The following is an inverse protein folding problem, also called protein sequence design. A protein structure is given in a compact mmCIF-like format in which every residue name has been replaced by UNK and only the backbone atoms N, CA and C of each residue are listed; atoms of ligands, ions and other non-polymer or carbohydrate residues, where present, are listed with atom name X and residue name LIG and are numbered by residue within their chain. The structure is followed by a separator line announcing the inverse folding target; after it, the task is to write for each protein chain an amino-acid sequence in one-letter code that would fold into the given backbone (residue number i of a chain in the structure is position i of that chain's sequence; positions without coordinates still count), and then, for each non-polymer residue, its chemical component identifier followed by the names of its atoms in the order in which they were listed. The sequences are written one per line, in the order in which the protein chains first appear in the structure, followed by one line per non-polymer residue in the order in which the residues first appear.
data_IF_716122995159
#
_entry.id   IF_716122995159
#
_cell.length_a   1.000
_cell.length_b   1.000
_cell.length_c   1.000
_cell.angle_alpha   90.00
_cell.angle_beta   90.00
_cell.angle_gamma   90.00
#
_symmetry.space_group_name_H-M   'P 1'
#
loop_
_entity.id
_entity.type
_entity.pdbx_description
1 polymer ?
#
# COMPACT_ATOMS: atom_id res chain seq x y z
N UNK A 1 14.80 6.51 7.94
CA UNK A 1 15.35 5.01 8.93
C UNK A 1 15.04 4.12 7.75
N UNK A 2 14.11 3.44 6.94
CA UNK A 2 14.02 2.77 5.62
C UNK A 2 14.92 3.26 4.96
N UNK A 3 15.41 3.81 4.57
CA UNK A 3 16.42 4.60 3.77
C UNK A 3 17.37 4.14 4.22
N UNK A 4 17.99 4.02 5.33
CA UNK A 4 19.11 3.30 6.02
C UNK A 4 19.14 1.91 5.74
N UNK A 5 18.31 1.45 5.85
CA UNK A 5 17.75 -0.17 6.33
C UNK A 5 17.83 -0.82 4.95
N UNK A 6 17.28 -0.25 3.22
CA UNK A 6 17.44 -0.44 2.24
C UNK A 6 19.29 -0.71 1.93
N UNK A 7 19.89 0.39 2.38
CA UNK A 7 20.96 0.63 1.73
C UNK A 7 22.48 -0.66 2.45
N UNK A 8 21.43 -1.15 3.43
CA UNK A 8 22.19 -2.83 4.23
C UNK A 8 21.63 -3.83 3.99
N UNK A 9 20.42 -3.40 2.70
CA UNK A 9 20.27 -4.83 1.80
C UNK A 9 19.68 -5.60 3.09
N UNK A 10 18.62 -4.63 4.27
CA UNK A 10 17.82 -5.55 5.11
C UNK A 10 16.41 -6.00 4.47
N UNK A 11 15.84 -6.16 3.49
CA UNK A 11 14.81 -6.42 3.55
C UNK A 11 13.41 -6.30 4.23
N UNK A 12 13.65 -7.31 5.08
CA UNK A 12 12.93 -8.00 6.26
C UNK A 12 12.08 -6.94 7.05
N UNK A 13 13.64 -6.12 7.35
CA UNK A 13 13.52 -4.69 8.29
C UNK A 13 12.77 -3.62 7.14
N UNK A 14 13.44 -3.79 6.38
CA UNK A 14 12.96 -2.45 5.92
C UNK A 14 11.69 -2.34 5.40
N UNK A 15 11.10 -3.33 5.77
CA UNK A 15 9.48 -3.85 5.42
C UNK A 15 8.96 -3.67 6.40
N UNK A 16 9.13 -4.01 7.39
CA UNK A 16 8.78 -3.83 9.26
C UNK A 16 9.13 -2.16 9.36
N UNK A 17 9.87 -1.31 9.25
CA UNK A 17 9.92 0.06 9.28
C UNK A 17 9.20 1.07 7.92
N UNK A 18 8.66 0.75 7.02
CA UNK A 18 7.37 0.64 6.38
C UNK A 18 5.93 0.51 7.40
N UNK A 19 5.73 -0.69 7.59
CA UNK A 19 4.52 -0.63 8.04
C UNK A 19 4.47 -0.04 9.74
N UNK A 20 5.77 -0.26 10.15
CA UNK A 20 6.20 0.99 11.50
C UNK A 20 5.58 2.06 11.02
N UNK A 21 5.77 2.82 9.90
CA UNK A 21 5.13 4.11 9.17
C UNK A 21 4.09 4.40 9.09
N UNK A 22 2.95 2.99 8.63
CA UNK A 22 1.75 2.82 8.49
C UNK A 22 0.75 3.16 9.54
N UNK A 23 1.23 2.18 10.16
CA UNK A 23 0.45 1.80 11.91
C UNK A 23 0.81 3.28 12.37
N UNK A 24 2.07 4.09 12.73
CA UNK A 24 1.89 5.86 13.08
C UNK A 24 1.10 6.40 12.92
N UNK A 25 0.86 6.05 11.63
CA UNK A 25 0.25 7.56 10.54
C UNK A 25 -1.09 7.20 10.68
N UNK A 26 -1.89 5.74 11.27
CA UNK A 26 -3.24 5.41 11.17
C UNK A 26 -3.01 5.31 12.72
N UNK A 27 -2.35 5.36 13.52
CA UNK A 27 -2.52 5.46 14.96
C UNK A 27 -3.40 3.57 15.35
N UNK A 28 -2.88 2.61 14.64
CA UNK A 28 -3.11 1.30 14.71
C UNK A 28 -2.14 -0.19 14.98
N UNK A 29 -2.20 -1.31 15.17
CA UNK A 29 -0.84 -2.19 15.00
C UNK A 29 -1.46 -3.03 13.75
N UNK A 30 -0.60 -3.37 13.50
CA UNK A 30 -0.49 -4.86 12.33
C UNK A 30 -1.58 -5.80 12.97
N UNK A 31 -1.84 -6.00 14.06
CA UNK A 31 -2.84 -6.89 14.54
C UNK A 31 -4.29 -6.48 14.93
N UNK A 32 -4.41 -4.71 14.42
CA UNK A 32 -5.62 -4.57 14.48
C UNK A 32 -6.35 -4.70 13.13
N UNK A 33 -7.33 -4.97 12.64
CA UNK A 33 -8.05 -5.32 11.72
C UNK A 33 -8.11 -3.72 10.68
N UNK A 34 -8.10 -3.97 9.46
CA UNK A 34 -7.41 -2.96 8.84
C UNK A 34 -8.91 -1.64 8.72
N UNK A 35 -9.81 -2.50 8.90
CA UNK A 35 -10.49 -1.65 9.02
C UNK A 35 -11.36 -0.46 10.10
N UNK A 36 -10.19 -0.52 11.08
CA UNK A 36 -10.23 0.27 12.29
C UNK A 36 -9.44 1.99 11.85
N UNK A 37 -9.38 1.63 10.34
CA UNK A 37 -8.70 3.37 9.69
C UNK A 37 -10.01 3.87 9.15
N UNK A 38 -10.95 3.39 8.91
CA UNK A 38 -12.11 3.82 8.35
C UNK A 38 -12.94 4.50 9.66
N UNK A 39 -13.59 6.05 8.84
CA UNK A 39 -14.24 6.82 9.96
C UNK A 39 -15.50 6.07 10.60
N UNK A 40 -15.60 6.36 12.05
CA UNK A 40 -16.92 5.34 12.59
C UNK A 40 -16.36 3.81 13.54
N UNK A 41 -16.00 3.82 12.46
CA UNK A 41 -15.45 1.97 13.13
C UNK A 41 -14.82 1.82 14.61
N UNK A 42 -15.43 0.93 14.81
CA UNK A 42 -15.04 0.08 16.67
C UNK A 42 -14.31 -1.59 16.40
N UNK A 43 -14.16 -1.71 17.17
CA UNK A 43 -13.31 -3.17 17.10
C UNK A 43 -14.28 -3.95 17.66
N UNK A 44 -15.60 -4.13 18.19
CA UNK A 44 -17.01 -4.77 18.34
C UNK A 44 -17.43 -5.00 16.57
N UNK A 45 -17.46 -3.52 15.97
CA UNK A 45 -17.76 -3.66 14.31
C UNK A 45 -16.85 -4.15 13.67
N UNK A 46 -16.02 -3.42 13.72
CA UNK A 46 -14.76 -4.58 12.83
C UNK A 46 -14.62 -6.33 12.83
N UNK A 47 -14.77 -6.69 14.15
CA UNK A 47 -14.55 -8.13 14.69
C UNK A 47 -16.32 -8.42 13.88
N UNK A 48 -17.14 -7.76 14.03
CA UNK A 48 -18.47 -7.95 13.07
C UNK A 48 -18.51 -8.54 11.90
N UNK A 49 -17.74 -7.48 11.34
CA UNK A 49 -17.44 -7.60 9.49
C UNK A 49 -16.56 -8.89 9.56
N UNK A 50 -15.91 -9.48 10.35
CA UNK A 50 -14.89 -10.69 10.02
C UNK A 50 -15.48 -11.55 10.42
N UNK A 51 -16.66 -11.59 11.36
CA UNK A 51 -17.67 -12.59 11.41
C UNK A 51 -19.08 -12.30 10.69
N UNK A 52 -19.00 -11.97 9.60
CA UNK A 52 -19.46 -11.77 8.84
C UNK A 52 -20.04 -12.78 8.16
N UNK A 53 -21.25 -13.79 8.44
CA UNK A 53 -21.98 -14.87 7.67
C UNK A 53 -22.16 -14.99 6.46
N UNK A 54 -20.99 -15.08 5.31
CA UNK A 54 -21.26 -15.82 3.81
C UNK A 54 -19.44 -15.16 3.26
N UNK A 55 -19.25 -13.95 3.49
CA UNK A 55 -18.05 -13.60 3.20
C UNK A 55 -17.32 -12.65 4.52
N UNK A 56 -16.54 -12.93 4.68
CA UNK A 56 -15.24 -12.44 5.73
C UNK A 56 -14.82 -10.84 4.63
N UNK A 57 -15.20 -9.99 5.73
CA UNK A 57 -14.88 -8.63 5.05
C UNK A 57 -13.82 -8.11 6.24
N UNK A 58 -12.76 -8.17 5.77
CA UNK A 58 -11.33 -7.95 6.09
C UNK A 58 -10.69 -6.65 5.63
N UNK A 59 -10.94 -6.14 4.45
CA UNK A 59 -10.07 -5.09 3.64
C UNK A 59 -11.12 -3.99 3.50
N UNK A 60 -10.76 -2.76 2.83
CA UNK A 60 -11.89 -1.83 2.26
C UNK A 60 -12.40 -2.26 1.15
N UNK A 61 -11.61 -3.03 -0.09
CA UNK A 61 -11.95 -3.39 -0.99
C UNK A 61 -13.41 -4.33 -0.76
N UNK A 62 -12.80 -5.27 0.35
CA UNK A 62 -14.39 -6.30 0.54
C UNK A 62 -15.72 -5.78 1.42
N UNK A 63 -15.19 -4.38 1.94
CA UNK A 63 -16.44 -3.29 2.61
C UNK A 63 -16.91 -3.06 1.17
N UNK A 64 -16.49 -2.16 0.43
CA UNK A 64 -16.92 -1.91 -1.12
C UNK A 64 -17.68 -2.94 -2.10
N UNK A 65 -17.11 -3.71 -1.83
CA UNK A 65 -17.80 -5.04 -2.96
C UNK A 65 -18.96 -4.89 -2.37
N UNK A 66 -19.56 -4.96 -1.25
CA UNK A 66 -20.72 -5.28 -0.74
C UNK A 66 -21.81 -4.77 -1.29
N UNK A 67 -22.81 -5.79 -1.56
CA UNK A 67 -24.11 -4.76 -1.89
C UNK A 67 -24.67 -4.08 -0.80
N UNK A 68 -25.40 -2.85 -1.15
CA UNK A 68 -25.85 -1.83 -0.69
C UNK A 68 -26.67 -1.99 0.27
N UNK A 69 -27.69 -2.63 0.27
CA UNK A 69 -28.84 -3.34 1.31
C UNK A 69 -27.76 -3.90 2.47
N UNK A 70 -26.52 -5.29 1.94
CA UNK A 70 -26.18 -6.24 3.20
C UNK A 70 -25.40 -5.06 4.01
N UNK A 71 -24.79 -4.29 2.99
CA UNK A 71 -23.90 -2.64 4.08
C UNK A 71 -24.65 -2.21 5.08
N UNK A 72 -25.97 -2.07 4.50
CA UNK A 72 -26.43 -1.02 5.83
C UNK A 72 -26.78 -1.78 6.91
N UNK A 73 -27.42 -3.33 6.63
CA UNK A 73 -27.31 -4.20 7.82
C UNK A 73 -26.39 -4.41 8.62
N UNK A 74 -25.46 -4.64 7.86
CA UNK A 74 -23.92 -5.27 8.65
C UNK A 74 -23.03 -3.46 9.60
N UNK A 75 -23.33 -2.77 8.67
CA UNK A 75 -22.92 -1.26 9.39
C UNK A 75 -23.71 -0.88 10.82
N UNK A 76 -25.27 -1.16 10.27
CA UNK A 76 -26.23 -0.53 11.50
C UNK A 76 -26.01 1.21 11.45
N UNK A 77 -25.00 1.76 10.47
CA UNK A 77 -24.65 3.26 10.42
C UNK A 77 -25.68 4.30 9.95
N UNK A 78 -26.12 5.54 10.75
CA UNK A 78 -26.59 6.40 10.03
C UNK A 78 -26.14 6.85 8.06
N UNK A 79 -26.94 7.50 7.45
CA UNK A 79 -26.97 7.67 6.26
C UNK A 79 -25.47 8.75 5.68
N UNK A 80 -25.62 9.62 7.40
CA UNK A 80 -24.25 10.55 7.29
C UNK A 80 -22.87 10.12 7.64
N UNK A 81 -22.72 8.92 8.42
CA UNK A 81 -21.45 8.36 8.61
C UNK A 81 -21.13 7.06 7.60
N UNK A 82 -22.41 6.59 6.80
CA UNK A 82 -21.94 5.50 5.49
C UNK A 82 -21.42 6.90 4.14
N UNK A 83 -21.81 8.10 4.44
CA UNK A 83 -21.22 9.08 3.41
C UNK A 83 -20.13 9.28 3.48
N UNK A 84 -19.61 9.75 4.90
CA UNK A 84 -18.18 9.54 5.78
C UNK A 84 -17.28 8.30 5.03
N UNK A 85 -17.90 6.93 5.63
CA UNK A 85 -16.76 5.81 4.85
C UNK A 85 -16.98 5.62 3.14
N UNK A 86 -17.83 6.04 2.95
CA UNK A 86 -17.90 6.31 0.79
C UNK A 86 -16.35 7.10 0.78
N UNK A 87 -16.44 8.56 1.49
CA UNK A 87 -15.63 9.71 1.39
C UNK A 87 -13.80 9.20 1.53
N UNK A 88 -13.91 7.84 2.33
CA UNK A 88 -12.79 7.65 2.76
C UNK A 88 -12.27 6.25 1.47
N UNK A 89 -13.62 5.78 1.28
CA UNK A 89 -13.12 4.46 0.13
C UNK A 89 -12.86 4.98 -1.09
N UNK A 90 -13.86 5.97 -1.59
CA UNK A 90 -13.46 7.31 -3.00
C UNK A 90 -11.83 7.84 -2.82
N UNK A 91 -10.82 7.33 -1.93
CA UNK A 91 -9.63 8.19 -1.33
C UNK A 91 -8.90 7.10 -1.56
N UNK A 92 -9.24 6.25 -0.82
CA UNK A 92 -8.08 4.90 -0.55
C UNK A 92 -7.73 4.57 -1.85
N UNK A 93 -6.38 4.39 -1.34
CA UNK A 93 -5.52 4.00 -3.04
C UNK A 93 -5.75 2.53 -3.87
N UNK A 94 -6.30 2.95 -4.91
CA UNK A 94 -6.14 1.95 -5.79
C UNK A 94 -5.26 2.56 -6.95
N UNK A 95 -3.93 1.55 -7.15
CA UNK A 95 -3.11 1.63 -7.84
C UNK A 95 -2.78 0.43 -8.43
N UNK A 96 -2.63 0.30 -9.54
CA UNK A 96 -2.26 -0.87 -10.60
C UNK A 96 -0.80 -0.36 -11.39
N UNK A 97 0.29 -1.65 -11.07
CA UNK A 97 1.24 -1.83 -11.73
C UNK A 97 1.82 -2.33 -12.57
N UNK A 98 2.16 -1.67 -13.63
CA UNK A 98 3.08 -2.38 -15.12
C UNK A 98 4.41 -2.15 -14.95
N UNK A 99 5.09 -3.49 -15.27
CA UNK A 99 6.42 -3.03 -15.79
C UNK A 99 6.93 -3.93 -16.74
N UNK A 100 8.20 -3.53 -17.40
CA UNK A 100 8.97 -3.76 -18.55
C UNK A 100 10.60 -3.42 -18.08
N UNK A 101 11.19 -4.61 -19.02
CA UNK A 101 12.25 -4.75 -18.62
C UNK A 101 12.85 -4.12 -19.59
N UNK A 102 13.82 -3.15 -20.03
CA UNK A 102 14.22 -2.29 -21.67
C UNK A 102 15.69 -3.71 -21.37
N UNK A 103 16.09 -3.55 -22.75
CA UNK A 103 16.72 -4.54 -23.64
C UNK A 103 16.66 -6.01 -23.04
N UNK A 104 15.90 -6.33 -22.22
CA UNK A 104 15.38 -7.81 -21.83
C UNK A 104 16.31 -9.38 -22.32
N UNK A 105 16.39 -8.99 -23.82
CA UNK A 105 16.74 -10.10 -24.91
C UNK A 105 18.81 -10.12 -25.07
N UNK A 106 19.11 -9.27 -24.47
CA UNK A 106 20.68 -8.68 -24.16
C UNK A 106 21.25 -8.86 -22.97
N UNK A 107 21.26 -9.48 -22.25
CA UNK A 107 21.03 -8.96 -20.98
C UNK A 107 22.28 -10.14 -20.19
N UNK A 108 23.40 -9.34 -20.22
CA UNK A 108 24.93 -10.02 -19.63
C UNK A 108 25.11 -9.87 -18.53
N UNK A 109 26.01 -11.20 -17.79
CA UNK A 109 26.06 -11.24 -16.54
C UNK A 109 27.12 -10.34 -15.64
N UNK A 110 26.79 -9.48 -14.84
CA UNK A 110 26.75 -8.60 -14.66
C UNK A 110 26.88 -7.09 -15.41
N UNK A 111 26.57 -6.97 -16.02
CA UNK A 111 25.85 -5.79 -16.99
C UNK A 111 25.21 -5.24 -16.43
N UNK A 112 24.61 -3.74 -16.46
CA UNK A 112 23.84 -2.72 -15.84
C UNK A 112 22.42 -3.22 -16.62
N UNK A 113 21.56 -3.72 -15.48
CA UNK A 113 20.32 -3.42 -15.63
C UNK A 113 18.31 -1.31 -15.86
N UNK A 114 17.40 -0.60 -16.76
CA UNK A 114 16.53 0.69 -17.01
C UNK A 114 15.35 -1.06 -16.74
N UNK A 115 14.62 -1.29 -15.72
CA UNK A 115 13.04 -0.98 -15.50
C UNK A 115 12.29 -0.33 -15.46
N UNK A 116 11.35 -0.08 -16.67
CA UNK A 116 10.54 1.10 -16.60
C UNK A 116 9.23 0.65 -16.03
N UNK A 117 8.69 1.78 -15.21
CA UNK A 117 7.20 1.09 -14.43
C UNK A 117 6.57 2.14 -14.74
N UNK A 118 5.20 1.62 -15.07
CA UNK A 118 4.03 2.71 -15.01
C UNK A 118 3.15 2.58 -13.64
N UNK A 119 2.56 3.44 -13.08
CA UNK A 119 1.84 3.49 -12.07
C UNK A 119 0.96 4.35 -12.35
N UNK A 120 -1.04 3.42 -12.44
CA UNK A 120 -2.23 4.14 -12.68
C UNK A 120 -2.58 4.07 -11.60
N UNK A 121 -2.97 5.44 -11.26
CA UNK A 121 -4.06 5.39 -10.14
C UNK A 121 -5.67 5.59 -10.46
N UNK A 122 -6.81 4.81 -10.40
CA UNK A 122 -7.78 4.81 -9.97
C UNK A 122 -8.31 6.35 -9.96
N UNK A 123 -8.99 7.23 -9.95
CA UNK A 123 -9.41 8.63 -9.08
C UNK A 123 -10.66 8.97 -9.25
N UNK A 124 -11.65 7.69 -9.61
CA UNK A 124 -12.64 8.00 -9.57
C UNK A 124 -13.74 8.95 -10.16
N UNK A 125 -13.07 10.18 -10.99
CA UNK A 125 -13.19 11.35 -11.62
C UNK A 125 -12.94 12.22 -10.93
N UNK A 126 -12.15 12.42 -9.78
CA UNK A 126 -11.25 13.00 -9.44
C UNK A 126 -9.89 13.73 -10.00
N UNK A 127 -9.85 15.08 -9.84
CA UNK A 127 -8.59 15.90 -10.54
C UNK A 127 -7.23 15.96 -10.11
N UNK A 128 -7.39 15.50 -8.53
CA UNK A 128 -6.35 16.03 -7.60
C UNK A 128 -6.28 14.74 -6.47
N UNK A 129 -5.35 14.17 -5.98
CA UNK A 129 -4.95 13.56 -4.48
C UNK A 129 -5.47 14.12 -3.40
N UNK A 130 -6.06 14.33 -2.13
CA UNK A 130 -5.99 14.99 -1.05
C UNK A 130 -5.04 13.89 -0.22
N UNK A 131 -4.76 14.76 0.74
CA UNK A 131 -4.13 14.25 2.19
C UNK A 131 -4.66 13.22 2.83
N UNK A 132 -3.70 12.21 3.16
CA UNK A 132 -4.28 10.71 4.09
C UNK A 132 -5.40 10.94 4.80
N UNK A 133 -6.44 10.29 4.84
CA UNK A 133 -7.20 10.02 5.95
C UNK A 133 -6.43 9.66 7.01
N UNK A 134 -6.15 10.16 7.71
CA UNK A 134 -5.12 9.78 9.31
C UNK A 134 -5.76 10.38 10.66
N UNK A 135 -6.87 10.39 10.99
CA UNK A 135 -7.18 11.13 12.06
C UNK A 135 -6.61 11.45 13.47
N UNK A 136 -5.75 10.03 13.31
CA UNK A 136 -5.14 10.19 14.58
C UNK A 136 -3.61 10.82 14.61
N UNK A 137 -3.07 11.41 13.62
CA UNK A 137 -2.04 11.77 12.95
C UNK A 137 -2.11 13.95 13.45
N UNK A 138 -0.72 14.18 14.26
CA UNK A 138 -0.97 15.23 14.41
C UNK A 138 -1.16 16.68 13.26
N UNK A 139 -1.09 15.61 12.08
CA UNK A 139 -0.51 17.30 11.13
C UNK A 139 -1.36 16.50 9.81
N UNK A 140 -1.10 16.95 8.74
CA UNK A 140 -1.67 16.74 7.41
C UNK A 140 -0.25 16.18 7.12
N UNK A 141 -0.75 14.85 6.19
CA UNK A 141 0.19 13.84 5.38
C UNK A 141 -0.34 13.25 4.58
N UNK A 142 0.94 13.97 3.56
CA UNK A 142 0.50 13.36 1.92
C UNK A 142 1.18 11.74 1.65
N UNK A 143 0.60 11.47 0.70
CA UNK A 143 0.72 9.97 0.17
C UNK A 143 2.18 10.03 0.16
N UNK A 144 2.80 8.51 -0.02
CA UNK A 144 4.10 8.21 -0.48
C UNK A 144 4.26 6.72 -0.33
N UNK A 145 5.01 6.69 -1.74
CA UNK A 145 5.22 5.18 -1.87
C UNK A 145 6.47 4.55 -2.51
N UNK A 146 6.96 3.35 -1.86
CA UNK A 146 7.98 2.98 -1.99
C UNK A 146 8.26 1.38 -3.06
N UNK A 147 9.76 1.63 -3.63
CA UNK A 147 9.50 1.04 -5.21
C UNK A 147 10.88 0.00 -5.13
N UNK A 148 10.79 -1.12 -4.38
CA UNK A 148 11.95 -1.87 -4.39
C UNK A 148 11.82 -3.06 -4.54
N UNK A 149 12.54 -3.91 -5.39
CA UNK A 149 12.73 -4.97 -6.17
C UNK A 149 13.28 -6.11 -4.89
N UNK A 150 12.86 -7.57 -4.79
CA UNK A 150 13.82 -8.50 -3.94
C UNK A 150 14.04 -9.41 -5.23
N UNK A 151 15.35 -9.77 -5.26
CA UNK A 151 15.45 -11.19 -5.69
C UNK A 151 14.94 -11.98 -5.07
N UNK A 152 14.23 -13.13 -5.44
CA UNK A 152 13.67 -14.44 -4.37
C UNK A 152 14.62 -14.97 -4.85
N UNK A 153 15.23 -15.53 -3.31
CA UNK A 153 16.32 -16.69 -3.43
C UNK A 153 15.88 -17.83 -3.01
N UNK A 154 15.44 -18.90 -2.98
CA UNK A 154 14.83 -19.63 -1.65
C UNK A 154 16.04 -19.84 -1.14
N UNK A 155 15.69 -20.11 -0.02
CA UNK A 155 17.03 -20.84 0.90
C UNK A 155 18.13 -19.41 1.33
N UNK A 156 17.64 -18.61 2.02
CA UNK A 156 18.18 -18.10 3.53
C UNK A 156 19.70 -17.62 3.62
N UNK A 157 20.79 -18.03 2.67
CA UNK A 157 22.09 -18.28 2.76
C UNK A 157 23.18 -17.61 1.43
N UNK A 158 23.48 -16.39 1.39
CA UNK A 158 24.40 -16.02 0.72
C UNK A 158 24.63 -14.08 0.78
N UNK A 159 25.92 -14.05 1.03
CA UNK A 159 26.20 -12.50 1.80
C UNK A 159 26.71 -11.62 0.72
N UNK A 160 25.80 -11.48 -0.46
CA UNK A 160 25.93 -10.15 -1.40
C UNK A 160 24.14 -10.04 -1.45
N UNK A 161 24.25 -8.87 -1.01
CA UNK A 161 22.24 -8.36 -0.73
C UNK A 161 22.51 -7.07 -1.65
N UNK A 162 22.59 -7.35 -2.86
CA UNK A 162 21.81 -5.82 -3.31
C UNK A 162 20.30 -5.84 -3.55
N UNK A 163 19.61 -5.24 -3.02
CA UNK A 163 18.65 -4.39 -2.49
C UNK A 163 18.50 -3.39 -2.58
N UNK A 164 17.47 -2.89 -3.37
CA UNK A 164 17.67 -1.49 -3.96
C UNK A 164 16.25 -0.96 -4.05
N UNK A 165 15.75 0.10 -3.02
CA UNK A 165 14.61 0.88 -3.02
C UNK A 165 14.65 2.47 -3.31
N UNK A 166 13.62 2.88 -4.01
CA UNK A 166 13.20 4.31 -4.27
C UNK A 166 12.35 4.36 -3.77
N UNK A 167 11.63 5.85 -2.71
CA UNK A 167 10.80 6.21 -2.51
C UNK A 167 10.31 7.28 -3.40
N UNK A 168 9.12 6.81 -4.14
CA UNK A 168 8.41 8.07 -5.16
C UNK A 168 7.33 8.84 -3.92
N UNK A 169 7.43 9.95 -4.54
CA UNK A 169 6.66 11.24 -4.21
C UNK A 169 5.59 11.65 -5.36
N UNK A 170 4.81 11.76 -5.63
CA UNK A 170 4.23 12.35 -7.40
C UNK A 170 4.99 13.71 -7.74
N UNK A 171 4.90 14.13 -8.94
CA UNK A 171 5.70 14.48 -10.31
C UNK A 171 7.12 13.84 -10.96
N UNK A 172 7.15 12.64 -10.54
CA UNK A 172 7.92 11.76 -11.71
C UNK A 172 7.60 11.10 -12.76
N UNK A 173 7.22 11.71 -13.62
CA UNK A 173 6.90 11.24 -15.07
C UNK A 173 7.62 10.31 -15.83
N UNK A 174 8.91 10.34 -15.33
CA UNK A 174 10.42 9.80 -15.86
C UNK A 174 11.18 9.25 -14.98
N UNK A 175 11.25 8.37 -14.20
CA UNK A 175 12.03 7.29 -13.30
C UNK A 175 13.11 6.82 -14.34
N UNK A 176 14.09 7.42 -14.72
CA UNK A 176 15.09 6.98 -15.26
C UNK A 176 16.07 6.48 -14.24
N UNK A 177 16.02 5.17 -14.21
CA UNK A 177 16.81 4.51 -13.31
C UNK A 177 18.06 4.14 -14.36
N UNK A 178 19.24 4.28 -13.95
CA UNK A 178 20.19 3.84 -14.03
C UNK A 178 20.11 2.30 -13.09
N UNK A 179 20.76 1.38 -13.41
CA UNK A 179 21.01 -0.17 -12.64
C UNK A 179 20.70 -0.17 -11.29
N UNK A 180 21.16 0.38 -10.48
CA UNK A 180 20.79 0.89 -9.06
C UNK A 180 19.54 0.83 -8.07
N UNK A 181 18.23 0.41 -9.31
CA UNK A 181 17.13 0.64 -8.80
C UNK A 181 15.74 -0.54 -9.65
N UNK A 182 14.99 -1.28 -8.79
CA UNK A 182 14.53 -1.94 -9.06
C UNK A 182 13.01 -1.79 -8.52
N UNK A 183 12.12 -2.56 -8.80
CA UNK A 183 10.74 -2.30 -8.66
C UNK A 183 9.82 -3.50 -7.20
N UNK A 184 9.01 -3.10 -6.78
CA UNK A 184 8.04 -3.80 -5.87
C UNK A 184 6.96 -2.47 -5.50
N UNK A 185 5.40 -2.78 -5.64
CA UNK A 185 4.64 -1.75 -4.58
C UNK A 185 3.85 -2.34 -3.17
N UNK A 186 4.10 -1.90 -2.31
CA UNK A 186 3.33 -2.16 -1.38
C UNK A 186 2.15 -1.56 -1.55
N UNK A 187 0.45 -1.60 -1.98
CA UNK A 187 -0.64 -1.26 -1.86
C UNK A 187 -1.46 -0.68 -0.17
N UNK A 188 -0.83 -1.89 0.80
CA UNK A 188 -1.39 -2.10 2.34
C UNK A 188 -1.81 -3.61 2.03
N UNK A 189 -2.02 -4.30 1.06
CA UNK A 189 -2.05 -5.41 0.79
C UNK A 189 -1.34 -7.07 1.41
N UNK A 190 -0.86 -6.91 2.96
CA UNK A 190 0.10 -7.96 3.39
C UNK A 190 -1.62 -8.93 3.94
N UNK A 191 -1.90 -9.48 3.06
CA UNK A 191 -2.53 -10.92 2.86
C UNK A 191 -2.16 -12.01 2.34
#
# INVERSE_FOLDING_TARGET
MVDVISSNGWLNLALLAMEVSQMVTQGMWERDSMLLQLPHFTKELAKRCQENPGKSIETVFDLVEMEDDERRELLQMSDSQLMDIARFCNRFPNIDLTYEVLDSDNVGAGEDVSVHVSLERDLEGRTEVGPVDAPRYPKSKEEGWWLGVIRSIASQWMSRRQQLWKRIVEDDERCRANFDDWIFIDSGLLS
#
